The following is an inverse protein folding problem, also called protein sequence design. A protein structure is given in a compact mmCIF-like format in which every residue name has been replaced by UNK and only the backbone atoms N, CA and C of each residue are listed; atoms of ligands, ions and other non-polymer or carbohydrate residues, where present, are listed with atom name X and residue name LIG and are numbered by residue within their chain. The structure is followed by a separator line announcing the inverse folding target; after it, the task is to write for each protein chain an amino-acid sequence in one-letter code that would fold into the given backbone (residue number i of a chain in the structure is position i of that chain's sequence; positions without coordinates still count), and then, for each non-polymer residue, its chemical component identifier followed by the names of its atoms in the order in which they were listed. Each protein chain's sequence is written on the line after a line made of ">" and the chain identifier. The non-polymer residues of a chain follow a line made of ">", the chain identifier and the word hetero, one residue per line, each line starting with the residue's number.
data_IF_610314533794
#
_entry.id   IF_610314533794
#
_cell.length_a   1.000
_cell.length_b   1.000
_cell.length_c   1.000
_cell.angle_alpha   90.00
_cell.angle_beta   90.00
_cell.angle_gamma   90.00
#
_symmetry.space_group_name_H-M   'P 1'
#
loop_
_entity.id
_entity.type
_entity.pdbx_description
1 polymer ?
#
# COMPACT_ATOMS: atom_id res chain seq x y z
N UNK A 1 -10.08 43.86 -34.29
CA UNK A 1 -9.85 43.41 -34.04
C UNK A 1 -8.35 43.32 -33.03
N UNK A 2 -8.96 41.81 -32.23
CA UNK A 2 -8.63 41.97 -30.84
C UNK A 2 -7.01 41.38 -30.69
N UNK A 3 -5.88 42.10 -30.18
CA UNK A 3 -4.74 41.09 -29.73
C UNK A 3 -4.57 40.27 -29.16
N UNK A 4 -4.13 39.16 -29.50
CA UNK A 4 -3.80 37.92 -28.79
C UNK A 4 -3.34 37.77 -27.52
N UNK A 5 -2.76 38.58 -26.92
CA UNK A 5 -2.38 39.45 -25.70
C UNK A 5 -3.63 39.36 -25.23
N UNK A 6 -4.64 40.56 -25.37
CA UNK A 6 -5.95 40.88 -24.61
C UNK A 6 -6.67 39.64 -24.95
N UNK A 7 -6.74 38.44 -25.29
CA UNK A 7 -7.55 37.23 -24.86
C UNK A 7 -6.46 36.26 -23.98
N UNK A 8 -5.57 36.55 -23.89
CA UNK A 8 -4.72 35.42 -23.29
C UNK A 8 -5.35 36.28 -22.26
N UNK A 9 -4.72 37.49 -21.73
CA UNK A 9 -5.14 38.26 -20.33
C UNK A 9 -6.78 37.84 -20.11
N UNK A 10 -7.76 37.82 -20.73
CA UNK A 10 -9.02 37.83 -20.32
C UNK A 10 -9.47 36.14 -19.74
N UNK A 11 -8.96 35.41 -20.69
CA UNK A 11 -8.95 33.71 -20.50
C UNK A 11 -8.27 33.36 -18.69
N UNK A 12 -6.95 34.22 -18.66
CA UNK A 12 -6.37 33.85 -17.59
C UNK A 12 -6.84 34.55 -16.00
N UNK A 13 -7.76 35.80 -16.40
CA UNK A 13 -8.48 36.65 -15.23
C UNK A 13 -10.14 35.67 -14.62
N UNK A 14 -10.45 34.82 -16.38
CA UNK A 14 -11.74 33.94 -16.00
C UNK A 14 -11.11 33.08 -15.90
N UNK A 15 -10.47 32.50 -15.89
CA UNK A 15 -10.08 31.18 -15.06
C UNK A 15 -10.11 31.14 -13.47
N UNK A 16 -9.34 32.37 -13.18
CA UNK A 16 -8.90 32.64 -12.07
C UNK A 16 -10.42 32.92 -11.01
N UNK A 17 -11.29 33.60 -11.81
CA UNK A 17 -12.36 33.69 -11.43
C UNK A 17 -12.80 32.86 -10.99
N UNK A 18 -13.35 31.76 -12.06
CA UNK A 18 -13.70 30.32 -11.94
C UNK A 18 -13.57 29.59 -10.84
N UNK A 19 -12.01 29.51 -10.73
CA UNK A 19 -10.94 28.59 -9.90
C UNK A 19 -11.85 29.41 -8.24
N UNK A 20 -11.87 30.54 -8.02
CA UNK A 20 -12.09 31.27 -6.87
C UNK A 20 -13.23 31.15 -6.19
N UNK A 21 -14.01 31.28 -7.62
CA UNK A 21 -15.68 30.59 -7.25
C UNK A 21 -15.86 29.27 -6.91
N UNK A 22 -15.03 28.53 -7.77
CA UNK A 22 -15.41 27.05 -7.14
C UNK A 22 -14.85 26.77 -5.64
N UNK A 23 -13.82 27.83 -5.03
CA UNK A 23 -13.48 27.29 -3.78
C UNK A 23 -14.29 28.05 -2.95
N UNK A 24 -14.81 29.13 -3.13
CA UNK A 24 -15.86 30.03 -2.28
C UNK A 24 -17.16 29.08 -2.22
N UNK A 25 -17.32 28.27 -3.18
CA UNK A 25 -19.05 27.42 -3.72
C UNK A 25 -18.68 26.10 -2.62
N UNK A 26 -17.20 25.61 -2.46
CA UNK A 26 -16.85 24.04 -2.15
C UNK A 26 -17.19 24.06 -0.42
N UNK A 27 -18.51 22.84 -0.48
CA UNK A 27 -19.21 22.91 0.65
C UNK A 27 -18.24 21.41 1.03
N UNK A 28 -17.51 21.26 1.65
CA UNK A 28 -16.71 19.77 2.33
C UNK A 28 -18.24 19.05 2.81
N UNK A 29 -18.27 17.70 2.49
CA UNK A 29 -19.34 16.66 2.98
C UNK A 29 -19.28 16.57 4.66
N UNK A 30 -19.59 17.05 5.62
CA UNK A 30 -19.81 16.14 6.72
C UNK A 30 -20.30 14.79 6.80
N UNK A 31 -19.48 13.84 7.28
CA UNK A 31 -19.83 12.36 7.84
C UNK A 31 -20.17 12.49 9.34
N UNK A 32 -21.17 12.82 9.72
CA UNK A 32 -21.90 13.12 10.96
C UNK A 32 -21.95 11.67 11.72
N UNK A 33 -22.37 11.01 11.34
CA UNK A 33 -22.18 9.46 11.75
C UNK A 33 -21.16 8.41 11.09
N UNK A 34 -20.36 8.20 11.69
CA UNK A 34 -19.61 6.97 11.45
C UNK A 34 -20.33 5.62 11.74
N UNK A 35 -20.77 5.08 10.61
CA UNK A 35 -20.94 3.59 11.21
C UNK A 35 -19.44 2.60 10.53
N UNK A 36 -19.44 1.95 12.08
CA UNK A 36 -18.24 1.34 12.30
C UNK A 36 -18.89 -0.77 11.10
N UNK A 37 -18.44 -1.04 10.39
CA UNK A 37 -18.70 -1.61 9.94
C UNK A 37 -18.14 -2.82 10.37
N UNK A 38 -18.25 -4.44 10.61
CA UNK A 38 -16.91 -5.87 10.71
C UNK A 38 -16.06 -5.87 10.15
N UNK A 39 -15.01 -5.82 10.87
CA UNK A 39 -13.97 -5.64 9.42
C UNK A 39 -13.59 -7.67 8.62
N UNK A 40 -13.56 -7.87 7.83
CA UNK A 40 -13.74 -9.22 7.61
C UNK A 40 -12.83 -10.46 7.75
N UNK A 41 -11.53 -9.59 8.52
CA UNK A 41 -10.64 -10.25 9.78
C UNK A 41 -10.84 -10.23 11.18
N UNK A 42 -10.83 -11.18 11.85
CA UNK A 42 -10.52 -11.34 13.68
C UNK A 42 -9.24 -10.79 13.56
N UNK A 43 -7.97 -10.89 13.01
CA UNK A 43 -6.48 -10.31 13.38
C UNK A 43 -5.92 -9.99 12.17
N UNK A 44 -5.52 -8.65 12.42
CA UNK A 44 -4.80 -8.04 11.43
C UNK A 44 -3.27 -7.90 11.93
N UNK A 45 -2.20 -8.25 10.92
CA UNK A 45 -0.63 -8.93 10.93
C UNK A 45 -0.46 -7.03 10.79
N UNK A 46 1.08 -7.03 10.51
CA UNK A 46 2.04 -6.30 9.11
C UNK A 46 1.38 -5.87 8.29
N UNK A 47 0.81 -6.98 7.09
CA UNK A 47 0.40 -6.41 5.92
C UNK A 47 -0.73 -5.64 5.89
N UNK A 48 -1.53 -5.25 7.02
CA UNK A 48 -2.51 -4.37 7.07
C UNK A 48 -2.11 -2.98 7.23
N UNK A 49 -0.55 -2.42 7.36
CA UNK A 49 -0.06 -1.49 7.86
C UNK A 49 -0.95 -0.29 8.46
N UNK A 50 -1.21 -0.73 9.27
CA UNK A 50 -1.66 -0.37 10.62
C UNK A 50 -0.19 0.49 11.48
N UNK A 51 -0.22 1.80 11.15
CA UNK A 51 0.87 2.62 11.47
C UNK A 51 0.75 3.28 12.78
N UNK A 52 -0.35 3.73 13.06
CA UNK A 52 -0.48 4.78 14.01
C UNK A 52 -1.64 4.30 15.37
N UNK A 53 -1.77 4.92 16.54
CA UNK A 53 -2.48 4.44 17.19
C UNK A 53 -4.70 4.90 17.06
N UNK A 54 -4.81 5.80 16.10
CA UNK A 54 -6.02 5.98 16.01
C UNK A 54 -6.71 5.14 15.00
N UNK A 55 -5.56 4.94 13.70
CA UNK A 55 -6.09 3.27 12.51
C UNK A 55 -5.92 1.81 13.88
N UNK A 56 -5.56 1.72 14.70
CA UNK A 56 -5.53 0.60 15.51
C UNK A 56 -7.02 0.84 16.85
N UNK A 57 -7.20 1.73 17.10
CA UNK A 57 -8.80 2.36 17.40
C UNK A 57 -9.74 1.77 16.58
N UNK A 58 -9.57 2.53 15.44
CA UNK A 58 -10.43 2.14 14.59
C UNK A 58 -10.61 1.10 14.40
N UNK A 59 -10.12 0.07 13.80
CA UNK A 59 -10.22 -1.69 13.88
C UNK A 59 -10.49 -2.21 14.53
N UNK A 60 -10.07 -1.84 15.64
CA UNK A 60 -10.47 -2.57 17.16
C UNK A 60 -12.45 -1.60 17.41
N UNK A 61 -12.63 -1.15 16.66
CA UNK A 61 -13.96 -0.49 16.64
C UNK A 61 -14.89 -1.50 15.65
N UNK A 62 -14.09 -2.05 14.74
CA UNK A 62 -14.50 -2.79 13.59
C UNK A 62 -14.78 -4.45 13.83
N UNK A 63 -14.56 -4.83 14.73
CA UNK A 63 -13.98 -5.85 15.38
C UNK A 63 -13.18 -6.59 15.15
N UNK A 64 -12.04 -5.71 14.95
CA UNK A 64 -10.45 -6.74 14.60
C UNK A 64 -9.49 -6.46 15.52
N UNK A 65 -8.47 -7.21 16.07
CA UNK A 65 -7.22 -6.87 16.62
C UNK A 65 -5.92 -6.35 16.01
N UNK A 66 -5.23 -5.43 15.95
CA UNK A 66 -4.18 -5.39 15.20
C UNK A 66 -3.18 -6.23 16.57
N UNK A 67 -2.73 -7.45 15.63
CA UNK A 67 -1.38 -7.76 16.54
C UNK A 67 -0.14 -7.59 15.91
N UNK A 68 0.01 -7.01 15.21
CA UNK A 68 1.41 -6.52 14.46
C UNK A 68 1.15 -4.87 14.12
N UNK A 69 1.80 -4.03 14.11
CA UNK A 69 1.79 -2.61 13.89
C UNK A 69 2.69 -2.97 12.37
N UNK A 70 2.34 -1.79 11.16
CA UNK A 70 3.33 -1.80 10.74
C UNK A 70 4.84 -1.84 10.67
N UNK A 71 5.43 -2.27 9.25
CA UNK A 71 6.81 -2.33 9.49
C UNK A 71 7.85 -1.20 9.45
N UNK A 72 7.14 0.33 9.44
CA UNK A 72 7.84 0.86 9.67
C UNK A 72 7.63 1.81 10.78
N UNK A 73 6.40 1.13 11.73
CA UNK A 73 6.72 1.32 13.32
C UNK A 73 7.24 0.25 14.32
N UNK A 74 7.19 -0.68 13.75
CA UNK A 74 8.18 -1.82 14.21
C UNK A 74 8.04 -3.21 13.94
N UNK A 75 9.64 -3.50 13.87
CA UNK A 75 9.93 -4.87 13.05
C UNK A 75 9.43 -5.90 14.08
N UNK A 76 8.98 -6.83 13.68
CA UNK A 76 9.03 -8.05 14.16
C UNK A 76 9.79 -9.19 14.07
N UNK A 77 9.72 -9.87 15.23
CA UNK A 77 11.03 -11.00 15.74
C UNK A 77 11.12 -12.27 14.80
N UNK A 78 9.90 -12.23 13.77
CA UNK A 78 10.01 -12.89 12.69
C UNK A 78 10.23 -12.79 11.04
N UNK A 79 10.81 -13.72 10.43
CA UNK A 79 10.81 -13.19 9.30
C UNK A 79 9.92 -12.52 8.38
N UNK A 80 9.39 -11.51 7.44
CA UNK A 80 8.50 -11.00 7.07
C UNK A 80 8.54 -11.04 5.79
N UNK A 81 6.98 -11.31 5.55
CA UNK A 81 7.06 -11.28 3.80
C UNK A 81 7.07 -9.85 3.32
N UNK A 82 8.47 -9.79 2.32
CA UNK A 82 8.62 -7.86 1.44
C UNK A 82 7.84 -7.96 0.67
N UNK A 83 7.63 -8.98 -0.19
CA UNK A 83 7.15 -8.93 -1.40
C UNK A 83 6.54 -10.35 -2.14
N UNK A 84 5.25 -10.23 -2.43
CA UNK A 84 4.67 -11.36 -3.33
C UNK A 84 4.26 -11.17 -4.59
N UNK A 85 5.16 -12.06 -5.68
CA UNK A 85 4.88 -12.25 -6.99
C UNK A 85 4.05 -13.43 -7.83
N UNK A 86 3.68 -13.30 -8.73
CA UNK A 86 3.19 -14.62 -9.13
C UNK A 86 4.62 -14.96 -10.32
N UNK A 87 5.27 -13.90 -10.18
CA UNK A 87 5.96 -14.46 -11.06
C UNK A 87 6.95 -15.69 -10.37
N UNK A 88 7.09 -16.92 -10.55
CA UNK A 88 7.84 -17.62 -9.86
C UNK A 88 9.55 -18.28 -10.68
N UNK A 89 10.60 -18.05 -10.11
CA UNK A 89 11.76 -17.72 -10.52
C UNK A 89 12.25 -19.47 -10.84
N UNK A 90 11.82 -20.22 -9.71
CA UNK A 90 11.53 -22.23 -9.96
C UNK A 90 11.32 -22.61 -11.43
N UNK A 91 10.12 -21.77 -11.31
CA UNK A 91 9.37 -22.18 -12.43
C UNK A 91 9.88 -21.31 -13.54
N UNK A 92 10.51 -20.54 -13.62
CA UNK A 92 11.17 -19.96 -14.80
C UNK A 92 12.12 -20.26 -15.11
N UNK A 93 13.24 -21.30 -14.45
CA UNK A 93 14.45 -21.68 -14.56
C UNK A 93 14.11 -23.23 -14.65
N UNK A 94 12.54 -23.50 -14.64
CA UNK A 94 12.65 -25.51 -14.83
C UNK A 94 12.89 -25.59 -13.46
N UNK A 95 13.41 -25.69 -12.33
CA UNK A 95 13.61 -25.58 -11.16
C UNK A 95 12.31 -25.98 -10.20
N UNK A 96 11.26 -26.41 -10.82
CA UNK A 96 9.92 -26.95 -9.91
C UNK A 96 9.79 -28.10 -9.15
N UNK A 97 10.64 -29.10 -9.50
CA UNK A 97 11.05 -30.16 -8.47
C UNK A 97 12.47 -29.92 -7.96
N UNK A 98 12.99 -28.94 -7.86
CA UNK A 98 14.27 -28.88 -7.32
C UNK A 98 13.93 -28.56 -5.73
N UNK A 99 14.76 -29.23 -4.92
CA UNK A 99 14.87 -29.36 -3.59
C UNK A 99 15.51 -27.71 -3.02
N UNK A 100 16.21 -26.97 -3.86
CA UNK A 100 17.26 -26.28 -3.63
C UNK A 100 16.44 -25.31 -3.42
N UNK A 101 17.27 -24.54 -2.23
CA UNK A 101 17.00 -23.08 -1.71
C UNK A 101 17.22 -22.21 -2.31
N UNK A 102 16.63 -21.57 -3.02
CA UNK A 102 16.84 -20.07 -3.46
C UNK A 102 16.84 -18.58 -3.04
N UNK A 103 17.79 -17.26 -3.32
CA UNK A 103 17.74 -16.44 -2.63
C UNK A 103 18.20 -15.56 -3.66
N UNK A 104 17.60 -14.48 -3.32
CA UNK A 104 17.59 -13.20 -4.03
C UNK A 104 19.29 -12.46 -3.48
N UNK A 105 19.84 -11.96 -4.17
CA UNK A 105 21.04 -10.86 -3.74
C UNK A 105 20.78 -9.37 -3.99
N UNK A 106 20.79 -8.40 -3.60
CA UNK A 106 20.94 -6.76 -3.88
C UNK A 106 22.66 -6.72 -4.51
N UNK A 107 22.54 -5.57 -5.21
CA UNK A 107 24.02 -4.78 -5.19
C UNK A 107 24.64 -4.52 -3.86
N UNK A 108 24.00 -4.91 -2.50
CA UNK A 108 24.69 -4.42 -1.92
C UNK A 108 24.90 -5.61 -0.95
N UNK A 109 25.35 -6.85 -1.49
CA UNK A 109 25.47 -8.32 -1.38
C UNK A 109 24.25 -8.90 -0.01
N UNK A 110 23.40 -7.73 0.18
CA UNK A 110 21.74 -8.18 0.92
C UNK A 110 21.32 -9.43 0.88
N UNK A 111 21.22 -10.64 1.45
CA UNK A 111 20.44 -11.70 0.61
C UNK A 111 19.00 -11.74 1.43
N UNK A 112 18.16 -12.29 0.07
CA UNK A 112 16.64 -12.18 0.71
C UNK A 112 16.25 -13.64 0.42
N UNK A 113 16.07 -14.98 1.11
CA UNK A 113 15.69 -15.71 1.75
C UNK A 113 14.18 -16.05 0.31
N UNK A 114 13.86 -16.92 -0.28
CA UNK A 114 12.92 -16.92 -1.13
C UNK A 114 12.26 -18.62 -0.73
N UNK A 115 10.20 -17.90 -0.42
CA UNK A 115 9.47 -18.89 -0.23
C UNK A 115 8.71 -19.31 -1.15
N UNK A 116 8.76 -20.35 -1.69
CA UNK A 116 7.50 -20.66 -2.94
C UNK A 116 6.01 -21.24 -2.83
N UNK A 117 5.42 -21.11 -2.49
CA UNK A 117 3.65 -21.88 -3.03
C UNK A 117 3.77 -21.91 -4.03
N UNK A 118 3.98 -23.60 -4.53
CA UNK A 118 4.33 -24.67 -5.62
C UNK A 118 2.52 -24.78 -6.03
N UNK A 119 1.54 -24.89 -5.05
CA UNK A 119 0.10 -25.09 -5.56
C UNK A 119 -0.48 -23.55 -6.14
N UNK A 120 -0.19 -22.66 -5.64
CA UNK A 120 -0.28 -21.46 -6.20
C UNK A 120 0.59 -20.60 -7.46
N UNK A 121 1.87 -21.05 -7.57
CA UNK A 121 2.44 -20.51 -8.50
C UNK A 121 3.33 -19.22 -8.16
N UNK A 122 3.05 -19.07 -6.96
CA UNK A 122 3.75 -18.06 -6.28
C UNK A 122 4.92 -18.16 -5.94
N UNK A 123 5.46 -16.80 -5.50
CA UNK A 123 6.85 -16.71 -4.60
C UNK A 123 6.98 -15.63 -3.99
N UNK A 124 7.12 -15.87 -2.55
CA UNK A 124 7.38 -14.51 -1.90
C UNK A 124 9.28 -14.24 -1.60
N UNK A 125 9.47 -13.11 -1.65
CA UNK A 125 10.84 -12.63 -1.03
C UNK A 125 10.81 -12.22 0.34
N UNK A 126 11.71 -12.57 1.17
CA UNK A 126 11.46 -12.91 2.61
C UNK A 126 12.75 -11.60 3.37
N UNK A 127 13.01 -10.72 4.32
CA UNK A 127 13.45 -10.23 5.06
C UNK A 127 14.34 -11.16 5.95
N UNK A 128 15.46 -11.47 5.66
CA UNK A 128 16.58 -12.07 6.70
C UNK A 128 17.03 -11.16 7.68
N UNK A 129 15.89 -11.16 8.88
CA UNK A 129 16.48 -10.54 9.96
C UNK A 129 17.55 -11.02 11.09
#
# INVERSE_FOLDING_TARGET
>A
FMPVSRINELRRSDFDKLMQKRLDEYKREEHKNLVYCPYYKSQIDYRGNVHNLSAKDFYKKCGAEVCEMSLETELPKHPVELMRTKHCIKYALGMCKSPEKLVLRDEYGKVYPLKFDCKKCEMSVLNNL
#
